data_IF_198954121701
#
_entry.id   IF_198954121701
#
_cell.length_a   1.000
_cell.length_b   1.000
_cell.length_c   1.000
_cell.angle_alpha   90.00
_cell.angle_beta   90.00
_cell.angle_gamma   90.00
#
_symmetry.space_group_name_H-M   'P 1'
#
loop_
_entity.id
_entity.type
_entity.pdbx_description
1 polymer ?
#
# COMPACT_ATOMS: atom_id res chain seq x y z
N UNK A 1 -5.90 -18.44 45.22
CA UNK A 1 -5.02 -18.16 44.15
C UNK A 1 -4.81 -19.33 43.54
N UNK A 2 -5.44 -20.43 42.58
CA UNK A 2 -4.22 -21.21 42.32
C UNK A 2 -3.40 -20.95 41.58
N UNK A 3 -2.33 -21.95 41.78
CA UNK A 3 -1.41 -22.09 40.84
C UNK A 3 -1.47 -22.54 39.82
N UNK A 4 -1.71 -21.83 38.49
CA UNK A 4 -2.15 -22.32 37.23
C UNK A 4 -0.99 -22.59 36.39
N UNK A 5 -0.11 -24.04 36.53
CA UNK A 5 0.59 -24.24 35.11
C UNK A 5 2.36 -24.20 34.71
N UNK A 6 2.76 -24.04 36.10
CA UNK A 6 4.67 -24.08 36.00
C UNK A 6 4.79 -25.38 35.58
N UNK A 7 5.04 -25.84 34.10
CA UNK A 7 5.63 -26.48 33.43
C UNK A 7 6.96 -26.01 32.62
N UNK A 8 8.30 -26.50 33.82
CA UNK A 8 9.32 -26.05 32.85
C UNK A 8 9.46 -27.48 31.95
N UNK A 9 10.34 -26.75 30.99
CA UNK A 9 11.08 -27.52 29.83
C UNK A 9 12.36 -28.07 29.98
N UNK A 10 12.80 -29.01 30.25
CA UNK A 10 14.30 -29.56 29.87
C UNK A 10 14.58 -30.27 28.51
N UNK A 11 15.65 -29.30 27.86
CA UNK A 11 15.87 -29.50 26.82
C UNK A 11 17.09 -30.63 26.50
N UNK A 12 17.35 -31.65 26.84
CA UNK A 12 18.17 -32.33 26.34
C UNK A 12 18.90 -32.33 25.56
N UNK A 13 20.62 -32.69 25.71
CA UNK A 13 21.21 -32.64 24.58
C UNK A 13 20.64 -33.96 23.19
N UNK A 14 21.07 -32.99 21.73
CA UNK A 14 21.08 -33.94 20.95
C UNK A 14 21.89 -34.99 20.86
N UNK A 15 21.41 -36.51 20.42
CA UNK A 15 22.38 -37.53 19.88
C UNK A 15 22.71 -37.46 18.92
N UNK A 16 24.15 -38.02 19.47
CA UNK A 16 25.36 -37.74 18.18
C UNK A 16 24.75 -38.04 16.86
N UNK A 17 23.98 -39.11 16.78
CA UNK A 17 23.31 -39.59 15.05
C UNK A 17 23.05 -38.56 14.91
N UNK A 18 21.99 -37.53 15.70
CA UNK A 18 21.17 -36.73 14.78
C UNK A 18 21.98 -34.96 14.59
N UNK A 19 23.05 -35.13 15.23
CA UNK A 19 24.20 -34.27 15.25
C UNK A 19 25.06 -34.26 14.11
N UNK A 20 25.59 -35.52 13.43
CA UNK A 20 26.37 -35.78 12.48
C UNK A 20 25.53 -35.54 11.38
N UNK A 21 24.50 -36.30 11.65
CA UNK A 21 22.93 -36.33 9.95
C UNK A 21 22.60 -34.39 9.63
N UNK A 22 22.76 -33.52 10.73
CA UNK A 22 22.26 -32.40 10.38
C UNK A 22 23.42 -31.49 9.93
N UNK A 23 24.35 -31.61 10.50
CA UNK A 23 26.25 -31.38 9.97
C UNK A 23 26.32 -31.59 8.38
N UNK A 24 26.06 -32.97 8.03
CA UNK A 24 26.14 -33.72 6.77
C UNK A 24 25.21 -33.24 5.67
N UNK A 25 24.12 -33.21 5.74
CA UNK A 25 23.04 -32.28 4.94
C UNK A 25 23.06 -31.03 4.78
N UNK A 26 24.33 -30.72 5.71
CA UNK A 26 23.93 -28.79 5.86
C UNK A 26 22.53 -28.09 6.78
N UNK A 27 21.98 -28.68 7.63
CA UNK A 27 20.85 -28.48 8.16
C UNK A 27 20.88 -27.32 9.20
N UNK A 28 20.94 -25.91 8.59
CA UNK A 28 20.74 -24.60 9.68
C UNK A 28 19.21 -24.42 10.54
N UNK A 29 19.50 -24.92 11.63
CA UNK A 29 18.32 -24.24 12.30
C UNK A 29 17.72 -22.94 12.24
N UNK A 30 16.04 -23.14 11.65
CA UNK A 30 15.08 -21.75 11.04
C UNK A 30 15.08 -21.16 12.40
N UNK A 31 14.20 -19.81 12.39
CA UNK A 31 13.82 -18.67 12.54
C UNK A 31 12.85 -19.27 14.23
N UNK A 32 13.63 -19.09 15.07
CA UNK A 32 13.05 -19.56 16.62
C UNK A 32 12.46 -18.27 17.26
N UNK A 33 11.11 -18.97 17.96
CA UNK A 33 10.40 -18.07 18.99
C UNK A 33 11.17 -16.35 19.84
N UNK A 34 12.66 -16.72 20.22
CA UNK A 34 13.30 -15.86 20.57
C UNK A 34 14.08 -14.54 19.22
N UNK A 35 14.26 -15.10 17.97
CA UNK A 35 14.09 -14.45 17.05
C UNK A 35 13.44 -13.01 16.61
N UNK A 36 11.75 -13.86 17.03
CA UNK A 36 11.11 -12.82 17.08
C UNK A 36 10.77 -11.86 18.41
N UNK A 37 11.55 -11.99 19.18
CA UNK A 37 11.50 -11.06 20.45
C UNK A 37 12.63 -10.32 20.42
N UNK A 38 13.72 -10.32 19.27
CA UNK A 38 14.68 -9.43 18.73
C UNK A 38 13.96 -8.27 17.99
N UNK A 39 14.12 -6.84 18.59
CA UNK A 39 13.77 -5.72 17.61
C UNK A 39 13.94 -5.93 16.53
N UNK A 40 13.62 -6.22 14.99
CA UNK A 40 13.80 -6.48 13.77
C UNK A 40 15.12 -5.34 13.83
N UNK A 41 16.38 -6.07 13.28
CA UNK A 41 17.19 -5.24 12.75
C UNK A 41 16.66 -4.36 11.50
N UNK A 42 16.48 -3.71 10.32
CA UNK A 42 16.24 -2.53 9.66
C UNK A 42 16.79 -3.59 8.11
N UNK A 43 15.80 -3.83 7.45
CA UNK A 43 16.33 -5.03 6.76
C UNK A 43 17.00 -4.45 5.97
N UNK A 44 18.05 -5.36 5.85
CA UNK A 44 19.70 -5.24 5.37
C UNK A 44 19.43 -4.47 4.05
N UNK A 45 20.30 -2.88 4.03
CA UNK A 45 19.77 -2.47 2.67
C UNK A 45 19.50 -2.61 1.27
N UNK A 46 18.51 -2.66 0.96
CA UNK A 46 18.35 -2.31 -0.66
C UNK A 46 18.86 -3.16 -1.78
N UNK A 47 18.61 -4.69 -1.44
CA UNK A 47 18.42 -5.31 -2.60
C UNK A 47 18.55 -4.68 -3.87
N UNK A 48 18.80 -4.38 -4.77
CA UNK A 48 19.09 -3.49 -5.77
C UNK A 48 17.89 -4.24 -6.49
N UNK A 49 16.74 -3.84 -6.38
CA UNK A 49 15.81 -4.92 -7.65
C UNK A 49 15.74 -3.95 -8.46
N UNK A 50 17.02 -3.68 -9.20
CA UNK A 50 17.19 -2.79 -10.50
C UNK A 50 16.66 -3.97 -11.21
N UNK A 51 15.54 -4.06 -12.19
CA UNK A 51 14.92 -4.83 -12.82
C UNK A 51 15.69 -5.10 -14.13
N UNK A 52 16.02 -6.38 -13.82
CA UNK A 52 17.74 -6.98 -15.02
C UNK A 52 16.54 -6.72 -16.32
N UNK A 53 18.01 -6.64 -17.21
CA UNK A 53 17.73 -6.33 -18.80
C UNK A 53 16.12 -7.49 -19.69
N UNK A 54 16.91 -8.73 -18.44
CA UNK A 54 15.50 -10.02 -19.28
C UNK A 54 14.50 -9.87 -18.34
N UNK A 55 14.62 -8.88 -16.74
CA UNK A 55 12.59 -8.61 -16.47
C UNK A 55 12.35 -7.87 -17.56
N UNK A 56 12.88 -6.56 -18.40
CA UNK A 56 12.47 -5.69 -19.10
C UNK A 56 10.59 -5.82 -19.61
N UNK A 57 10.17 -5.19 -20.26
CA UNK A 57 9.19 -5.60 -21.01
C UNK A 57 9.25 -5.49 -22.84
N UNK A 58 8.97 -6.49 -23.11
CA UNK A 58 9.46 -6.78 -24.80
C UNK A 58 8.53 -4.98 -25.24
N UNK A 59 9.42 -4.36 -25.95
CA UNK A 59 8.88 -3.29 -26.86
C UNK A 59 8.98 -3.72 -28.45
N UNK A 60 7.79 -3.59 -28.80
CA UNK A 60 6.95 -3.85 -30.20
C UNK A 60 6.72 -2.68 -30.94
N UNK A 61 7.20 -2.19 -31.99
CA UNK A 61 6.86 -1.07 -32.97
C UNK A 61 5.75 -1.96 -34.20
N UNK A 62 4.50 -1.30 -34.11
CA UNK A 62 3.48 -1.72 -35.08
C UNK A 62 3.22 -0.41 -35.87
N UNK A 63 3.78 0.51 -35.22
CA UNK A 63 2.90 1.66 -36.04
C UNK A 63 4.16 2.97 -36.45
N UNK A 64 4.36 3.43 -37.22
CA UNK A 64 5.07 4.81 -37.32
C UNK A 64 4.65 5.93 -36.30
N UNK A 65 5.48 5.73 -34.98
CA UNK A 65 4.91 6.64 -34.12
C UNK A 65 4.88 5.74 -32.45
N UNK A 66 5.02 4.84 -32.89
CA UNK A 66 5.41 4.00 -31.22
C UNK A 66 6.68 3.80 -31.37
N UNK A 67 7.29 4.12 -29.11
CA UNK A 67 8.39 4.42 -29.48
C UNK A 67 9.61 3.01 -29.76
N UNK A 68 10.64 3.55 -29.97
CA UNK A 68 11.58 2.74 -30.20
C UNK A 68 12.29 2.27 -28.80
N UNK A 69 12.70 0.81 -28.66
CA UNK A 69 13.70 0.34 -27.16
C UNK A 69 14.50 1.85 -26.74
N UNK A 70 15.40 2.04 -27.57
CA UNK A 70 16.68 3.23 -27.89
C UNK A 70 15.88 4.57 -26.98
N UNK A 71 14.69 4.86 -27.29
CA UNK A 71 14.11 6.13 -27.07
C UNK A 71 13.11 5.54 -25.26
N UNK A 72 12.70 4.42 -25.71
CA UNK A 72 12.48 4.53 -24.36
C UNK A 72 13.41 4.19 -22.97
N UNK A 73 14.38 3.78 -23.29
CA UNK A 73 15.79 4.17 -22.14
C UNK A 73 16.58 5.35 -22.00
N UNK A 74 15.94 6.26 -22.79
CA UNK A 74 16.56 7.87 -22.48
C UNK A 74 15.62 8.69 -21.77
N UNK A 75 14.37 8.45 -22.29
CA UNK A 75 12.86 8.79 -21.31
C UNK A 75 13.35 8.32 -19.95
N UNK A 76 13.20 7.07 -19.82
CA UNK A 76 13.36 6.59 -18.27
C UNK A 76 14.82 7.41 -17.48
N UNK A 77 16.07 7.18 -18.25
CA UNK A 77 16.87 7.75 -17.58
C UNK A 77 17.03 9.09 -17.09
N UNK A 78 16.20 10.16 -17.96
CA UNK A 78 16.05 11.28 -17.59
C UNK A 78 15.07 11.45 -16.50
N UNK A 79 13.66 10.78 -16.29
CA UNK A 79 13.07 10.38 -15.47
C UNK A 79 13.41 10.36 -13.89
N UNK A 80 14.49 9.20 -13.79
CA UNK A 80 15.22 8.49 -13.09
C UNK A 80 16.38 9.75 -12.32
N UNK A 81 17.01 10.78 -13.07
CA UNK A 81 17.63 11.67 -13.06
C UNK A 81 16.98 12.86 -12.31
N UNK A 82 15.36 13.49 -13.11
CA UNK A 82 14.50 14.33 -12.26
C UNK A 82 14.07 14.32 -10.96
N UNK A 83 13.60 12.84 -10.59
CA UNK A 83 12.99 12.24 -9.07
C UNK A 83 14.54 11.78 -8.59
N UNK A 84 15.40 11.53 -9.02
CA UNK A 84 16.49 11.72 -8.03
C UNK A 84 17.19 13.22 -7.13
N UNK A 85 16.89 14.15 -7.61
CA UNK A 85 16.66 15.53 -7.10
C UNK A 85 15.75 15.84 -6.33
N UNK A 86 14.35 15.18 -6.34
CA UNK A 86 13.32 15.15 -5.44
C UNK A 86 13.84 14.95 -4.22
N UNK A 87 14.35 15.45 -2.96
CA UNK A 87 14.38 15.09 -1.45
C UNK A 87 14.23 13.73 -1.02
N UNK A 88 15.18 12.89 -1.30
CA UNK A 88 15.28 11.27 -0.52
C UNK A 88 13.86 11.28 0.11
N UNK A 89 13.16 10.15 0.16
CA UNK A 89 12.58 9.50 1.14
C UNK A 89 13.15 9.56 2.37
N UNK A 90 12.35 9.81 3.87
CA UNK A 90 13.32 9.81 5.11
C UNK A 90 13.86 8.04 5.24
N UNK A 91 15.05 8.33 5.03
CA UNK A 91 15.55 6.70 6.02
C UNK A 91 15.30 6.33 7.22
N UNK A 92 14.01 7.24 8.06
CA UNK A 92 13.84 7.18 9.10
C UNK A 92 12.50 6.51 9.31
N UNK A 93 11.86 5.88 8.15
CA UNK A 93 10.73 5.18 8.56
C UNK A 93 9.59 6.46 8.59
N UNK A 94 9.76 7.31 8.71
CA UNK A 94 8.67 8.19 9.28
C UNK A 94 7.75 8.87 7.40
N UNK A 95 6.84 8.61 7.56
CA UNK A 95 5.86 9.17 6.51
C UNK A 95 6.01 10.77 6.88
N UNK A 96 6.52 11.70 5.79
CA UNK A 96 6.62 13.02 5.75
C UNK A 96 5.23 14.03 4.82
N UNK A 97 4.39 14.34 5.45
CA UNK A 97 3.14 14.67 4.83
C UNK A 97 3.72 16.17 4.44
N UNK A 98 4.13 16.11 2.58
CA UNK A 98 3.83 17.44 1.72
C UNK A 98 2.77 18.12 1.66
N UNK A 99 2.77 19.34 1.55
CA UNK A 99 1.17 19.82 1.47
C UNK A 99 1.19 19.60 -0.16
N UNK A 100 0.21 19.62 -0.34
CA UNK A 100 -0.28 19.65 -2.09
C UNK A 100 -0.29 20.78 -2.96
N UNK A 101 0.15 21.31 -3.92
CA UNK A 101 0.59 22.31 -4.81
C UNK A 101 -0.93 22.43 -5.00
N UNK A 102 -1.25 23.84 -4.71
CA UNK A 102 -2.69 24.08 -5.70
C UNK A 102 -2.48 24.25 -7.41
N UNK A 103 -3.23 23.45 -7.83
CA UNK A 103 -3.34 23.19 -9.25
C UNK A 103 -4.06 24.76 -9.91
N UNK A 104 -3.46 24.43 -11.28
CA UNK A 104 -3.39 26.18 -11.26
C UNK A 104 -4.52 25.74 -12.14
N UNK A 105 -5.81 26.84 -11.98
CA UNK A 105 -7.17 27.00 -12.11
C UNK A 105 -7.68 26.85 -13.82
N UNK A 106 -6.65 26.81 -14.78
CA UNK A 106 -6.82 26.69 -15.78
C UNK A 106 -7.06 25.11 -16.66
N UNK A 107 -6.52 23.93 -15.95
CA UNK A 107 -6.40 22.80 -16.26
C UNK A 107 -7.42 22.13 -16.22
N UNK A 108 -8.62 21.95 -17.19
CA UNK A 108 -9.49 20.73 -16.99
C UNK A 108 -9.02 19.52 -16.72
N UNK A 109 -9.49 19.05 -15.41
CA UNK A 109 -9.04 17.74 -14.98
C UNK A 109 -10.25 16.66 -15.74
N UNK A 110 -10.06 16.31 -16.41
CA UNK A 110 -11.86 15.55 -17.20
C UNK A 110 -10.88 13.86 -16.54
N UNK A 111 -11.25 14.09 -14.81
CA UNK A 111 -10.87 12.65 -14.55
C UNK A 111 -12.21 12.79 -13.65
N UNK A 112 -12.42 11.54 -13.36
CA UNK A 112 -13.69 10.35 -13.49
C UNK A 112 -14.30 11.78 -11.63
N UNK A 113 -15.62 12.23 -12.03
CA UNK A 113 -16.39 12.27 -11.13
C UNK A 113 -17.40 11.78 -10.31
N UNK A 114 -16.34 11.63 -9.23
CA UNK A 114 -17.61 10.55 -8.04
C UNK A 114 -18.52 11.90 -7.50
N UNK A 115 -19.77 11.86 -8.09
CA UNK A 115 -20.59 12.71 -7.18
C UNK A 115 -21.58 12.15 -5.95
N UNK A 116 -21.14 11.69 -5.03
CA UNK A 116 -21.67 11.04 -4.17
C UNK A 116 -22.98 11.99 -3.37
N UNK A 117 -24.00 12.96 -4.00
CA UNK A 117 -24.65 14.00 -3.53
C UNK A 117 -25.75 12.95 -2.72
N UNK A 118 -25.88 12.83 -1.50
CA UNK A 118 -27.11 11.71 -0.58
C UNK A 118 -27.95 13.17 -0.28
N UNK A 119 -29.02 13.07 -0.89
CA UNK A 119 -30.01 13.71 -0.40
C UNK A 119 -30.68 14.07 0.48
N UNK A 120 -30.92 14.72 1.86
CA UNK A 120 -31.87 14.91 2.94
C UNK A 120 -33.10 15.35 2.53
N UNK A 121 -34.00 14.50 2.55
CA UNK A 121 -35.53 15.11 2.24
C UNK A 121 -36.38 15.44 3.50
N UNK A 122 -36.72 16.68 3.19
CA UNK A 122 -36.91 17.67 3.87
C UNK A 122 -38.26 17.18 3.78
N UNK A 123 -39.15 17.08 5.28
CA UNK A 123 -40.35 16.86 5.74
C UNK A 123 -41.26 18.65 5.16
N UNK A 124 -42.14 18.72 4.13
CA UNK A 124 -43.13 19.70 4.24
C UNK A 124 -44.20 19.29 5.69
N UNK A 125 -44.47 20.41 6.21
CA UNK A 125 -45.56 20.82 6.96
C UNK A 125 -46.67 21.15 6.37
N UNK A 126 -48.28 20.28 5.99
CA UNK A 126 -49.08 20.84 5.11
C UNK A 126 -49.56 21.89 5.87
N UNK A 127 -50.12 23.19 5.39
CA UNK A 127 -50.97 24.04 5.90
C UNK A 127 -52.42 23.41 5.47
N UNK A 128 -53.33 23.45 6.44
CA UNK A 128 -54.70 22.84 6.53
C UNK A 128 -55.47 24.25 5.72
N UNK A 129 -56.54 24.07 4.49
CA UNK A 129 -57.32 24.81 4.13
C UNK A 129 -58.93 24.77 4.77
N UNK A 130 -58.68 25.66 4.97
CA UNK A 130 -60.67 25.53 5.19
C UNK A 130 -61.48 25.23 4.07
N UNK A 131 -62.28 24.38 3.85
CA UNK A 131 -63.47 24.94 2.83
C UNK A 131 -64.56 25.59 3.82
N UNK A 132 -65.26 26.19 2.61
CA UNK A 132 -66.56 26.96 2.72
C UNK A 132 -67.37 26.03 2.71
N UNK A 133 -69.01 25.88 3.79
CA UNK A 133 -69.92 24.75 3.06
C UNK A 133 -70.91 26.26 3.23
N UNK A 134 -72.12 26.49 2.12
CA UNK A 134 -73.03 27.18 1.80
C UNK A 134 -74.24 26.14 2.36
N UNK A 135 -75.32 26.85 2.87
CA UNK A 135 -76.81 26.52 3.17
C UNK A 135 -77.72 26.62 4.44
N UNK A 136 -78.06 27.74 4.28
CA UNK A 136 -79.69 28.04 5.10
C UNK A 136 -80.34 27.15 4.59
N UNK A 137 -80.64 26.27 4.59
CA UNK A 137 -82.46 25.75 4.31
C UNK A 137 -83.29 25.06 5.32
N UNK A 138 -84.42 25.71 5.76
CA UNK A 138 -85.49 25.46 6.88
C UNK A 138 -85.34 24.86 8.38
#
# INVERSE_FOLDING_TARGET
MSKRNQVSYLRPAEPAFLARFKERVGYREGPTIETKRVHPQPPHEDGDHSNKEDEQPQVVVLKKGDLSVEEVMKIKAEIKADKADEEPAPADGRIIYRKPVKRPSDEKYSGLTASSKKKKKKKKKKKKSLPKTHGLMQ
#
